data_IF_811392824178
#
_entry.id   IF_811392824178
#
_cell.length_a   1.000
_cell.length_b   1.000
_cell.length_c   1.000
_cell.angle_alpha   90.00
_cell.angle_beta   90.00
_cell.angle_gamma   90.00
#
_symmetry.space_group_name_H-M   'P 1'
#
loop_
_entity.id
_entity.type
_entity.pdbx_description
1 polymer ?
#
# COMPACT_ATOMS: atom_id res chain seq x y z
N UNK A 1 -16.05 34.44 32.82
CA UNK A 1 -15.11 33.72 32.53
C UNK A 1 -14.53 33.43 31.27
N UNK A 2 -13.59 33.40 30.91
CA UNK A 2 -12.63 33.59 29.80
C UNK A 2 -11.94 31.97 29.77
N UNK A 3 -12.25 31.34 28.38
CA UNK A 3 -11.49 29.96 28.28
C UNK A 3 -9.89 30.02 27.36
N UNK A 4 -9.32 29.31 28.04
CA UNK A 4 -8.11 29.52 26.87
C UNK A 4 -8.05 28.44 26.49
N UNK A 5 -7.44 27.85 25.02
CA UNK A 5 -6.79 26.84 24.40
C UNK A 5 -5.96 26.84 24.10
N UNK A 6 -4.96 25.77 23.85
CA UNK A 6 -3.82 25.71 23.67
C UNK A 6 -3.48 24.76 22.31
N UNK A 7 -3.53 25.59 21.71
CA UNK A 7 -3.53 24.96 19.62
C UNK A 7 -2.39 24.26 18.97
N UNK A 8 -1.21 24.83 20.03
CA UNK A 8 -0.30 24.55 19.86
C UNK A 8 0.39 22.93 19.61
N UNK A 9 -0.27 21.70 20.06
CA UNK A 9 -0.41 20.36 19.49
C UNK A 9 -1.99 20.24 19.43
N UNK A 10 -2.07 19.51 18.26
CA UNK A 10 -3.50 18.87 17.86
C UNK A 10 -3.67 17.73 17.86
N UNK A 11 -5.10 16.91 18.45
CA UNK A 11 -4.85 15.33 18.52
C UNK A 11 -6.27 15.00 17.34
N UNK A 12 -5.73 13.94 16.42
CA UNK A 12 -6.97 13.59 15.32
C UNK A 12 -6.77 12.01 15.97
N UNK A 13 -8.17 12.16 15.95
CA UNK A 13 -8.73 10.37 16.47
C UNK A 13 -8.95 9.86 14.74
N UNK A 14 -8.86 8.51 14.77
CA UNK A 14 -8.81 7.98 13.74
C UNK A 14 -9.63 6.73 14.32
N UNK A 15 -10.13 6.00 13.36
CA UNK A 15 -10.27 4.32 13.77
C UNK A 15 -9.74 3.16 12.59
N UNK A 16 -9.28 2.61 13.33
CA UNK A 16 -8.31 1.25 12.51
C UNK A 16 -9.04 0.03 12.63
N UNK A 17 -9.32 -0.48 11.61
CA UNK A 17 -9.95 -2.18 11.61
C UNK A 17 -8.64 -2.95 11.95
N UNK A 18 -9.14 -4.35 12.89
CA UNK A 18 -8.73 -5.22 13.24
C UNK A 18 -7.40 -5.63 12.72
N UNK A 19 -7.60 -5.68 11.32
CA UNK A 19 -6.37 -6.34 10.71
C UNK A 19 -4.79 -5.65 10.23
N UNK A 20 -5.56 -4.06 10.52
CA UNK A 20 -4.81 -3.12 9.83
C UNK A 20 -3.74 -2.80 11.61
N UNK A 21 -4.28 -3.04 12.71
CA UNK A 21 -4.14 -2.93 14.12
C UNK A 21 -3.12 -3.57 14.17
N UNK A 22 -3.57 -5.10 14.04
CA UNK A 22 -1.97 -6.57 14.12
C UNK A 22 -1.11 -5.63 13.22
N UNK A 23 -1.25 -5.32 11.61
CA UNK A 23 -0.10 -5.41 11.28
C UNK A 23 0.69 -4.07 11.63
N UNK A 24 -0.30 -3.00 12.21
CA UNK A 24 0.76 -1.94 13.04
C UNK A 24 1.40 -2.20 14.48
N UNK A 25 0.39 -3.14 15.01
CA UNK A 25 1.41 -3.85 16.19
C UNK A 25 2.78 -4.54 16.20
N UNK A 26 3.07 -5.34 14.62
CA UNK A 26 4.01 -5.84 14.29
C UNK A 26 5.34 -4.95 13.69
N UNK A 27 4.56 -3.96 13.16
CA UNK A 27 5.98 -2.75 12.95
C UNK A 27 6.42 -1.76 13.95
N UNK A 28 5.72 -1.50 15.05
CA UNK A 28 5.87 -1.02 15.91
C UNK A 28 7.14 -1.98 16.59
N UNK A 29 6.79 -2.87 16.83
CA UNK A 29 8.42 -3.86 17.54
C UNK A 29 9.65 -4.22 16.65
N UNK A 30 9.36 -3.88 15.38
CA UNK A 30 10.36 -3.17 14.52
C UNK A 30 11.10 -1.95 14.68
N UNK A 31 9.99 -0.68 14.33
CA UNK A 31 10.24 0.60 14.21
C UNK A 31 9.23 0.90 15.42
N UNK A 32 10.38 1.48 16.50
CA UNK A 32 10.12 2.33 17.39
C UNK A 32 8.60 3.49 17.52
N UNK A 33 8.31 4.16 16.27
CA UNK A 33 7.93 5.21 16.06
C UNK A 33 7.32 4.73 15.02
N UNK A 34 6.50 4.98 14.53
CA UNK A 34 5.65 4.95 13.06
C UNK A 34 4.92 6.34 12.39
N UNK A 35 5.90 7.38 11.76
CA UNK A 35 5.26 8.52 11.80
C UNK A 35 3.24 8.43 11.09
N UNK A 36 2.79 9.70 11.00
CA UNK A 36 1.67 9.34 10.37
C UNK A 36 1.26 10.86 9.77
N UNK A 37 1.16 11.16 8.44
CA UNK A 37 0.89 11.95 7.91
C UNK A 37 -0.91 12.79 8.23
N UNK A 38 -1.67 13.73 7.66
CA UNK A 38 -2.52 14.32 7.87
C UNK A 38 -2.92 14.82 6.45
N UNK A 39 -4.08 14.29 5.80
CA UNK A 39 -4.38 15.06 4.55
C UNK A 39 -6.00 15.80 5.13
N UNK A 40 -6.14 16.92 4.84
CA UNK A 40 -7.24 17.86 5.24
C UNK A 40 -8.01 17.64 4.34
N UNK A 41 -9.15 18.32 4.68
CA UNK A 41 -10.12 18.51 3.98
C UNK A 41 -10.56 18.83 2.90
N UNK A 42 -9.44 19.84 2.41
CA UNK A 42 -8.90 20.06 1.68
C UNK A 42 -8.06 19.12 -0.13
N UNK A 43 -7.93 18.41 0.44
CA UNK A 43 -6.86 17.11 0.02
C UNK A 43 -5.70 17.39 0.17
N UNK A 44 -4.86 18.58 0.88
CA UNK A 44 -3.83 18.80 1.10
C UNK A 44 -3.13 18.48 2.26
N UNK A 45 -1.80 17.68 1.94
CA UNK A 45 -1.03 17.34 3.19
C UNK A 45 -0.66 18.22 4.16
N UNK A 46 -0.99 17.86 5.09
CA UNK A 46 0.03 18.50 6.41
C UNK A 46 1.32 19.04 6.66
N UNK A 47 1.98 20.25 6.71
CA UNK A 47 3.39 20.02 6.26
C UNK A 47 4.15 19.55 7.71
N UNK A 48 2.93 18.89 8.49
CA UNK A 48 4.40 18.35 10.02
C UNK A 48 3.31 16.77 10.16
N UNK A 49 4.31 15.97 9.82
CA UNK A 49 3.61 14.42 10.57
C UNK A 49 3.55 14.46 11.75
N UNK A 50 2.98 13.55 12.01
CA UNK A 50 1.92 13.21 13.60
C UNK A 50 2.71 11.91 13.82
N UNK A 51 2.78 11.43 15.18
CA UNK A 51 2.93 9.96 15.70
C UNK A 51 1.53 9.56 16.34
N UNK A 52 1.55 8.27 16.19
CA UNK A 52 0.34 8.06 17.11
C UNK A 52 0.99 7.64 18.48
N UNK A 53 -0.15 8.40 18.99
CA UNK A 53 0.23 9.13 20.45
C UNK A 53 -0.26 8.19 21.82
N UNK A 54 -1.79 7.36 21.56
CA UNK A 54 -2.37 6.55 22.20
C UNK A 54 -3.06 5.45 21.43
N UNK A 55 -3.50 4.32 21.87
CA UNK A 55 -4.68 3.72 21.49
C UNK A 55 -5.54 3.03 22.69
N UNK A 56 -6.66 2.95 22.17
CA UNK A 56 -7.82 2.56 22.90
C UNK A 56 -7.31 1.10 23.41
N UNK A 57 -7.91 0.73 24.76
CA UNK A 57 -8.16 -0.82 25.29
C UNK A 57 -9.02 -1.93 24.23
N UNK A 58 -10.44 -0.58 23.61
CA UNK A 58 -11.20 -1.77 23.39
C UNK A 58 -11.51 -1.72 21.81
N UNK A 59 -11.68 -2.89 21.23
CA UNK A 59 -12.27 -2.74 20.17
C UNK A 59 -14.04 -2.39 20.09
N UNK A 60 -14.46 -1.49 19.44
CA UNK A 60 -15.43 -1.76 18.72
C UNK A 60 -16.26 -2.33 17.81
N UNK A 61 -17.37 -3.45 18.95
CA UNK A 61 -17.42 -4.87 18.67
C UNK A 61 -18.33 -4.96 17.41
N UNK A 62 -19.31 -3.54 17.07
CA UNK A 62 -20.00 -3.49 15.86
C UNK A 62 -19.49 -2.88 14.71
N UNK A 63 -18.20 -1.97 14.57
CA UNK A 63 -17.31 -1.88 13.48
C UNK A 63 -16.28 -2.75 13.37
N UNK A 64 -15.42 -3.48 14.56
CA UNK A 64 -14.75 -4.19 14.19
C UNK A 64 -13.26 -3.54 14.14
N UNK A 65 -13.61 -1.57 14.99
CA UNK A 65 -12.41 -1.24 14.88
C UNK A 65 -11.56 -0.95 16.10
N UNK A 66 -10.65 -0.65 16.23
CA UNK A 66 -9.90 -0.02 16.91
C UNK A 66 -9.67 1.52 16.93
N UNK A 67 -9.81 2.65 18.10
CA UNK A 67 -9.51 4.21 18.20
C UNK A 67 -8.63 3.91 18.58
N UNK A 68 -7.93 5.15 17.38
CA UNK A 68 -6.31 5.29 17.43
C UNK A 68 -6.32 7.17 17.80
N UNK A 69 -5.02 7.22 18.68
CA UNK A 69 -4.96 8.81 18.50
C UNK A 69 -3.89 8.78 18.01
N UNK A 70 -3.43 10.14 17.26
CA UNK A 70 -2.19 10.84 16.72
C UNK A 70 -2.16 12.24 17.53
N UNK A 71 -0.86 12.87 17.84
CA UNK A 71 -0.38 13.82 17.94
C UNK A 71 -0.03 14.90 16.89
N UNK A 72 0.08 15.76 16.29
CA UNK A 72 0.31 16.94 15.14
C UNK A 72 0.62 17.99 16.35
N UNK A 73 2.37 18.49 15.76
CA UNK A 73 2.43 19.78 16.18
C UNK A 73 1.80 21.20 15.30
N UNK A 74 1.21 21.78 16.08
CA UNK A 74 0.49 23.25 15.27
C UNK A 74 0.91 24.59 15.70
N UNK A 75 2.31 24.73 15.12
CA UNK A 75 2.76 26.65 15.38
C UNK A 75 1.97 26.85 14.38
N UNK A 76 1.43 27.37 13.60
CA UNK A 76 0.76 27.83 12.54
C UNK A 76 -0.21 28.08 12.82
N UNK A 77 -0.96 27.31 14.17
CA UNK A 77 -2.66 27.16 14.18
C UNK A 77 -3.51 27.14 13.12
N UNK A 78 -2.96 26.63 12.39
CA UNK A 78 -3.47 26.30 11.04
C UNK A 78 -4.97 25.35 10.82
N UNK A 79 -4.54 24.10 11.92
CA UNK A 79 -5.39 23.32 12.48
C UNK A 79 -6.07 23.59 13.70
N UNK A 80 -8.14 23.14 13.78
CA UNK A 80 -8.99 24.16 14.49
C UNK A 80 -9.36 22.76 15.43
N UNK A 81 -10.05 22.98 16.29
CA UNK A 81 -10.88 22.02 16.70
C UNK A 81 -11.98 21.69 16.14
N UNK A 82 -12.50 20.47 15.46
CA UNK A 82 -13.94 20.17 14.99
C UNK A 82 -13.45 20.16 13.22
N UNK A 83 -12.18 19.91 12.98
CA UNK A 83 -11.86 19.88 11.32
C UNK A 83 -12.08 18.29 11.31
N UNK A 84 -12.14 18.10 10.04
CA UNK A 84 -12.30 16.43 9.72
C UNK A 84 -10.98 16.30 8.50
N UNK A 85 -9.86 14.82 8.64
CA UNK A 85 -9.72 14.72 7.67
C UNK A 85 -8.92 13.36 7.71
N UNK A 86 -8.00 12.87 6.40
CA UNK A 86 -7.34 11.25 6.39
C UNK A 86 -6.31 11.25 7.42
N UNK A 87 -6.16 10.17 7.44
CA UNK A 87 -4.53 10.04 8.63
C UNK A 87 -3.84 9.06 7.57
N UNK A 88 -3.14 9.09 6.99
CA UNK A 88 -1.97 8.18 5.87
C UNK A 88 -0.95 7.68 7.17
N UNK A 89 -1.27 6.22 6.57
CA UNK A 89 -0.22 5.76 7.35
C UNK A 89 1.15 4.80 5.97
N UNK A 90 1.96 5.61 6.10
CA UNK A 90 2.74 4.62 5.48
C UNK A 90 4.05 3.90 5.56
N UNK A 91 3.27 2.38 4.47
CA UNK A 91 4.35 1.39 4.28
C UNK A 91 5.26 1.26 3.97
N UNK A 92 6.67 1.10 4.36
CA UNK A 92 8.10 0.96 3.71
C UNK A 92 7.91 -0.15 3.09
N UNK A 93 8.10 -0.87 2.43
CA UNK A 93 8.28 -2.56 1.75
C UNK A 93 9.64 -2.71 1.28
N UNK A 94 10.81 -2.69 2.28
CA UNK A 94 11.81 -3.28 1.69
C UNK A 94 12.21 -4.77 0.72
N UNK A 95 12.47 -4.37 -0.30
CA UNK A 95 12.60 -5.87 -1.12
C UNK A 95 11.11 -6.09 -1.87
N UNK A 96 10.27 -5.77 -2.19
CA UNK A 96 9.49 -6.29 -2.99
C UNK A 96 9.38 -5.89 -4.04
N UNK A 97 8.50 -7.45 -5.09
CA UNK A 97 8.35 -6.97 -6.35
C UNK A 97 7.21 -6.64 -6.78
N UNK A 98 7.31 -5.47 -7.60
CA UNK A 98 5.95 -5.33 -8.39
C UNK A 98 6.03 -5.49 -9.60
N UNK A 99 4.70 -5.95 -10.14
CA UNK A 99 4.19 -5.92 -11.26
C UNK A 99 3.48 -5.69 -12.02
N UNK A 100 2.88 -5.27 -13.00
CA UNK A 100 1.68 -4.97 -13.60
C UNK A 100 0.91 -6.08 -13.76
N UNK A 101 -0.65 -5.50 -13.30
CA UNK A 101 -1.93 -6.57 -13.06
C UNK A 101 -1.83 -6.96 -14.35
N UNK A 102 -2.04 -6.40 -16.04
CA UNK A 102 -2.48 -6.82 -16.98
C UNK A 102 -0.80 -7.97 -17.44
N UNK A 103 -0.04 -8.49 -16.49
CA UNK A 103 0.79 -9.31 -16.73
C UNK A 103 0.23 -10.58 -16.14
N UNK A 104 -1.29 -10.25 -15.63
CA UNK A 104 -1.36 -11.73 -14.76
C UNK A 104 -2.27 -12.24 -14.84
N UNK A 105 -3.14 -13.12 -14.74
CA UNK A 105 -4.65 -13.28 -14.91
C UNK A 105 -5.26 -14.42 -13.28
N UNK A 106 -6.42 -14.28 -13.29
CA UNK A 106 -6.95 -15.05 -12.24
C UNK A 106 -7.63 -16.47 -12.74
N UNK A 107 -7.46 -17.35 -11.95
CA UNK A 107 -8.03 -18.20 -11.94
C UNK A 107 -8.49 -19.00 -10.60
N UNK A 108 -9.61 -18.82 -10.14
CA UNK A 108 -10.79 -19.99 -8.43
C UNK A 108 -10.03 -18.86 -7.75
N UNK A 109 -9.92 -17.64 -7.53
CA UNK A 109 -9.61 -16.77 -6.97
C UNK A 109 -8.02 -16.86 -6.46
N UNK A 110 -7.64 -16.85 -7.53
CA UNK A 110 -5.84 -17.57 -7.38
C UNK A 110 -5.12 -16.69 -8.64
N UNK A 111 -4.01 -15.56 -8.14
CA UNK A 111 -3.55 -15.16 -9.36
C UNK A 111 -2.07 -16.11 -9.89
N UNK A 112 -2.36 -15.70 -11.01
CA UNK A 112 -1.06 -16.57 -12.08
C UNK A 112 -0.21 -15.38 -12.90
N UNK A 113 0.86 -16.15 -13.19
CA UNK A 113 1.71 -15.65 -14.41
C UNK A 113 2.72 -16.57 -15.08
N UNK A 114 2.92 -16.11 -16.18
CA UNK A 114 3.65 -17.03 -17.52
C UNK A 114 5.09 -16.23 -17.14
N UNK A 115 6.22 -17.05 -16.31
CA UNK A 115 7.17 -16.99 -16.18
C UNK A 115 8.23 -17.49 -17.63
N UNK A 116 8.68 -16.88 -18.28
CA UNK A 116 9.60 -17.52 -19.34
C UNK A 116 11.44 -17.32 -19.10
N UNK A 117 11.69 -18.84 -19.31
CA UNK A 117 12.62 -19.79 -18.60
C UNK A 117 14.20 -19.09 -19.91
N UNK A 118 15.35 -19.07 -19.38
CA UNK A 118 15.97 -19.59 -20.43
C UNK A 118 16.23 -19.85 -21.94
N UNK A 119 15.30 -21.21 -21.54
CA UNK A 119 14.70 -21.91 -23.00
C UNK A 119 13.88 -21.34 -23.54
N UNK A 120 13.36 -20.31 -23.63
CA UNK A 120 12.14 -19.55 -24.03
C UNK A 120 10.88 -20.21 -23.84
N UNK A 121 10.72 -21.35 -22.78
CA UNK A 121 9.87 -21.97 -22.23
C UNK A 121 8.96 -21.23 -21.33
N UNK A 122 7.74 -21.50 -21.63
CA UNK A 122 6.63 -20.71 -20.81
C UNK A 122 6.19 -21.66 -19.35
N UNK A 123 6.26 -21.20 -18.26
CA UNK A 123 6.15 -21.64 -17.14
C UNK A 123 4.69 -20.78 -16.62
N UNK A 124 3.62 -21.84 -16.46
CA UNK A 124 2.31 -21.42 -15.34
C UNK A 124 2.90 -21.49 -14.04
N UNK A 125 2.64 -20.41 -12.84
CA UNK A 125 3.42 -19.97 -11.70
C UNK A 125 2.17 -18.89 -10.76
N UNK A 126 1.74 -19.51 -9.93
CA UNK A 126 1.11 -18.99 -8.68
C UNK A 126 1.44 -18.15 -7.70
N UNK A 127 0.94 -17.11 -7.66
CA UNK A 127 1.87 -15.52 -7.72
C UNK A 127 0.95 -15.86 -6.17
N UNK A 128 1.61 -15.19 -4.59
CA UNK A 128 1.27 -14.08 -3.66
C UNK A 128 0.79 -12.53 -3.32
N UNK A 129 -0.27 -12.41 -3.79
CA UNK A 129 -0.39 -11.35 -4.01
C UNK A 129 -0.41 -10.33 -2.21
N UNK A 130 0.98 -9.62 -1.92
CA UNK A 130 0.27 -9.08 -1.03
C UNK A 130 -0.27 -8.27 -0.26
N UNK A 131 -0.25 -7.00 -2.00
CA UNK A 131 -0.95 -6.01 -1.97
C UNK A 131 -1.24 -5.55 -3.04
N UNK A 132 -2.58 -5.24 -3.27
CA UNK A 132 -3.34 -4.39 -5.07
C UNK A 132 -3.14 -2.80 -4.87
N UNK A 133 -2.83 -2.50 -5.79
CA UNK A 133 -2.40 -1.01 -5.97
C UNK A 133 -3.15 -0.67 -7.37
N UNK A 134 -3.32 0.21 -7.90
CA UNK A 134 -3.87 1.00 -8.91
C UNK A 134 -3.10 0.28 -10.02
N UNK A 135 -3.20 -0.83 -10.98
CA UNK A 135 -2.44 -1.02 -12.38
C UNK A 135 -1.56 -2.04 -11.93
N UNK A 136 -1.11 -2.49 -10.91
CA UNK A 136 0.22 -3.05 -9.86
C UNK A 136 -0.36 -4.21 -8.71
N UNK A 137 0.48 -5.02 -8.73
CA UNK A 137 0.55 -5.72 -7.61
C UNK A 137 1.82 -6.14 -7.49
N UNK A 138 1.64 -5.94 -6.12
CA UNK A 138 3.00 -6.21 -5.02
C UNK A 138 3.05 -7.67 -4.31
N UNK A 139 4.20 -8.54 -4.76
CA UNK A 139 4.00 -9.59 -4.18
C UNK A 139 5.08 -10.27 -3.64
N UNK A 140 4.22 -11.10 -2.72
CA UNK A 140 5.37 -11.78 -1.55
C UNK A 140 5.58 -12.98 -2.06
N UNK A 141 5.37 -13.64 -3.01
CA UNK A 141 5.61 -15.38 -3.31
C UNK A 141 5.41 -15.56 -4.63
N UNK A 142 6.17 -16.44 -5.25
CA UNK A 142 5.85 -17.02 -6.54
C UNK A 142 6.49 -16.90 -7.61
N UNK A 143 7.17 -15.63 -7.31
CA UNK A 143 8.27 -14.63 -8.23
C UNK A 143 9.54 -14.55 -7.83
N UNK A 144 10.61 -14.13 -8.32
CA UNK A 144 12.05 -14.35 -7.95
C UNK A 144 12.69 -12.78 -9.08
N UNK A 145 13.39 -12.55 -8.60
CA UNK A 145 13.93 -10.92 -9.10
C UNK A 145 15.02 -11.42 -9.59
N UNK A 146 14.66 -10.52 -11.21
CA UNK A 146 14.83 -11.30 -12.27
C UNK A 146 14.65 -12.30 -13.51
N UNK A 147 13.52 -12.64 -13.28
CA UNK A 147 12.54 -13.96 -13.94
C UNK A 147 12.06 -13.06 -14.85
N UNK A 148 11.71 -13.20 -16.01
CA UNK A 148 10.69 -12.60 -16.85
C UNK A 148 9.71 -13.11 -16.98
N UNK A 149 8.69 -12.22 -17.26
CA UNK A 149 7.35 -12.33 -16.97
C UNK A 149 6.72 -11.98 -18.49
N UNK A 150 5.69 -12.63 -19.15
CA UNK A 150 4.84 -12.29 -20.02
C UNK A 150 4.04 -10.99 -20.10
N UNK A 151 4.21 -9.92 -20.61
CA UNK A 151 3.64 -9.21 -20.25
C UNK A 151 2.15 -9.03 -21.04
N UNK A 152 2.17 -9.60 -22.43
CA UNK A 152 1.04 -9.67 -23.30
C UNK A 152 1.21 -10.63 -24.05
N UNK A 153 -0.19 -11.22 -24.36
CA UNK A 153 -0.60 -12.41 -24.98
C UNK A 153 -0.50 -13.34 -24.43
N UNK A 154 -1.15 -13.44 -23.33
CA UNK A 154 -1.54 -14.41 -22.30
C UNK A 154 -2.31 -15.29 -22.47
N UNK A 155 -3.38 -15.27 -23.46
CA UNK A 155 -4.64 -15.69 -24.25
C UNK A 155 -3.77 -16.78 -25.38
N UNK A 156 -2.56 -16.58 -25.91
CA UNK A 156 -2.07 -17.05 -26.88
C UNK A 156 -1.31 -18.04 -26.50
N UNK A 157 -0.91 -18.41 -25.25
CA UNK A 157 0.12 -19.32 -24.69
C UNK A 157 -0.35 -20.48 -23.56
N UNK A 158 0.43 -21.35 -23.44
CA UNK A 158 0.37 -22.53 -22.37
C UNK A 158 1.57 -22.82 -22.02
N UNK A 159 1.22 -23.79 -20.75
CA UNK A 159 2.37 -23.92 -19.89
C UNK A 159 2.54 -24.94 -21.10
N UNK A 160 4.28 -25.23 -20.60
CA UNK A 160 4.94 -25.68 -21.49
C UNK A 160 5.59 -25.23 -23.10
N UNK A 161 4.99 -24.33 -23.39
CA UNK A 161 4.95 -23.65 -24.65
C UNK A 161 6.39 -22.98 -25.16
N UNK A 162 6.87 -23.44 -25.98
CA UNK A 162 8.12 -22.71 -26.61
C UNK A 162 7.45 -21.31 -27.47
N UNK A 163 8.32 -19.87 -26.66
CA UNK A 163 8.12 -19.01 -27.81
C UNK A 163 9.15 -18.08 -27.92
N UNK A 164 8.77 -17.50 -29.02
CA UNK A 164 9.35 -16.24 -29.10
C UNK A 164 9.13 -14.79 -28.67
N UNK A 165 9.98 -14.12 -28.07
CA UNK A 165 9.64 -12.82 -27.31
C UNK A 165 9.93 -11.79 -27.66
N UNK A 166 9.90 -10.51 -27.23
CA UNK A 166 10.15 -9.13 -27.61
C UNK A 166 10.23 -8.75 -25.54
N UNK A 167 11.93 -8.34 -25.34
CA UNK A 167 12.00 -7.97 -24.27
C UNK A 167 11.98 -6.77 -24.02
N UNK A 168 10.55 -6.44 -23.15
CA UNK A 168 10.81 -4.99 -23.05
C UNK A 168 11.23 -3.92 -22.21
N UNK A 169 11.31 -2.84 -21.70
CA UNK A 169 11.93 -2.38 -20.89
C UNK A 169 11.11 -2.13 -19.58
N UNK A 170 11.46 -2.58 -18.58
CA UNK A 170 10.57 -2.12 -17.50
C UNK A 170 10.48 -0.63 -17.17
N UNK A 171 11.27 -0.08 -17.49
CA UNK A 171 11.26 1.45 -17.19
C UNK A 171 10.01 2.28 -18.00
N UNK A 172 10.07 1.57 -19.17
CA UNK A 172 9.24 1.92 -20.11
C UNK A 172 7.51 1.56 -19.95
N UNK A 173 7.42 0.32 -19.45
CA UNK A 173 6.54 -0.27 -19.06
C UNK A 173 5.75 0.64 -18.10
N UNK A 174 6.54 0.77 -16.71
CA UNK A 174 5.96 1.73 -15.64
C UNK A 174 5.47 2.98 -16.33
N UNK A 175 6.76 3.90 -17.24
CA UNK A 175 5.93 4.86 -17.69
C UNK A 175 4.21 5.10 -18.68
N UNK A 176 4.25 4.27 -19.26
CA UNK A 176 3.18 3.62 -19.77
C UNK A 176 1.57 3.78 -18.30
N UNK A 177 1.93 3.00 -17.24
CA UNK A 177 1.18 2.77 -16.31
C UNK A 177 0.94 4.04 -15.66
N UNK A 178 1.75 4.76 -15.59
CA UNK A 178 1.68 6.18 -14.93
C UNK A 178 1.11 7.20 -15.49
N UNK A 179 0.80 7.08 -16.69
CA UNK A 179 0.28 7.85 -17.22
C UNK A 179 -1.43 8.25 -17.29
N UNK A 180 -1.80 7.21 -16.36
CA UNK A 180 -3.34 7.29 -16.28
C UNK A 180 -3.62 7.33 -14.68
N UNK A 181 -2.45 8.23 -13.45
CA UNK A 181 -2.80 8.79 -12.19
C UNK A 181 -2.45 10.21 -12.29
N UNK A 182 -3.32 10.93 -13.21
CA UNK A 182 -3.49 12.62 -12.78
C UNK A 182 -4.99 12.71 -12.46
#
# INVERSE_FOLDING_TARGET
LSTLSDNSQMWVYFNVPEAEYLDYQERLKKEHILPVQLRMANDRIFQHEGKVSAIEADFDNETGNIPFRATFANPSGLLRHGETGNIIMQDKLESALIIPQKATFEILDKHYVFVIDEEHVVHLRELKVAHEMEDLYLISGGLLEGEHILLEGLRKVRNGDHINFELKDPKAVWKELKLYAE
#
